data_IF_928580427362
#
_entry.id   IF_928580427362
#
_cell.length_a   1.000
_cell.length_b   1.000
_cell.length_c   1.000
_cell.angle_alpha   90.00
_cell.angle_beta   90.00
_cell.angle_gamma   90.00
#
_symmetry.space_group_name_H-M   'P 1'
#
loop_
_entity.id
_entity.type
_entity.pdbx_description
1 polymer ?
#
# COMPACT_ATOMS: atom_id res chain seq x y z
N UNK A 1 0.48 12.82 9.43
CA UNK A 1 -0.14 12.52 7.89
C UNK A 1 -0.84 11.17 7.41
N UNK A 2 -1.47 11.12 6.75
CA UNK A 2 -2.27 9.47 6.53
C UNK A 2 -2.34 9.16 5.51
N UNK A 3 -2.29 10.21 4.40
CA UNK A 3 -2.34 9.81 2.88
C UNK A 3 -1.40 10.49 1.94
N UNK A 4 -0.81 11.25 2.33
CA UNK A 4 0.41 11.67 0.83
C UNK A 4 1.51 10.78 0.36
N UNK A 5 1.78 9.82 0.96
CA UNK A 5 2.46 8.95 0.00
C UNK A 5 1.63 8.54 -1.07
N UNK A 6 0.09 8.59 -1.09
CA UNK A 6 -0.70 7.73 -1.71
C UNK A 6 -0.87 8.29 -2.72
N UNK A 7 -0.83 9.62 -2.31
CA UNK A 7 -1.16 11.02 -3.71
C UNK A 7 0.42 11.08 -4.84
N UNK A 8 1.42 10.71 -3.71
CA UNK A 8 2.38 10.57 -4.05
C UNK A 8 2.89 9.55 -5.36
N UNK A 9 2.59 8.28 -5.08
CA UNK A 9 2.44 7.21 -6.13
C UNK A 9 1.69 7.63 -7.45
N UNK A 10 0.10 7.89 -6.90
CA UNK A 10 -0.94 8.30 -7.79
C UNK A 10 -0.04 9.45 -8.62
N UNK A 11 0.40 10.77 -8.28
CA UNK A 11 1.87 11.36 -9.69
C UNK A 11 2.85 10.91 -10.37
N UNK A 12 3.21 9.83 -9.88
CA UNK A 12 4.69 8.82 -10.32
C UNK A 12 3.61 8.01 -11.16
N UNK A 13 2.38 7.61 -11.15
CA UNK A 13 1.97 6.58 -11.78
C UNK A 13 1.19 7.55 -13.19
N UNK A 14 0.86 8.74 -12.29
CA UNK A 14 0.15 9.40 -13.63
C UNK A 14 1.26 10.01 -14.58
N UNK A 15 2.73 10.43 -14.05
CA UNK A 15 3.51 11.27 -14.78
C UNK A 15 4.35 9.83 -15.76
N UNK A 16 3.92 8.34 -15.63
CA UNK A 16 4.58 7.66 -16.10
C UNK A 16 5.85 7.09 -16.17
N UNK A 17 6.36 7.87 -14.36
CA UNK A 17 7.62 7.50 -14.33
C UNK A 17 8.49 5.86 -14.32
N UNK A 18 9.93 5.95 -15.15
CA UNK A 18 10.23 4.96 -14.79
C UNK A 18 11.03 3.99 -13.70
N UNK A 19 11.12 4.67 -12.58
CA UNK A 19 11.37 4.65 -11.40
C UNK A 19 10.18 5.19 -10.67
N UNK A 20 9.91 4.74 -9.32
CA UNK A 20 9.28 5.41 -8.14
C UNK A 20 10.30 4.67 -6.80
N UNK A 21 10.53 5.59 -6.08
CA UNK A 21 11.21 5.40 -4.54
C UNK A 21 10.34 6.47 -3.41
N UNK A 22 10.01 5.95 -2.48
CA UNK A 22 9.04 6.66 -1.13
C UNK A 22 9.54 5.51 -0.02
N UNK A 23 10.10 6.24 0.89
CA UNK A 23 10.17 5.87 2.39
C UNK A 23 8.41 5.93 3.19
N UNK A 24 7.77 5.24 2.58
CA UNK A 24 6.82 4.93 2.97
C UNK A 24 6.55 5.59 4.80
N UNK A 25 5.44 6.74 5.12
CA UNK A 25 5.60 7.36 6.20
C UNK A 25 3.96 8.20 6.61
N UNK A 26 2.79 7.92 5.97
CA UNK A 26 1.79 8.24 6.50
C UNK A 26 0.70 6.56 5.89
N UNK A 27 0.51 6.30 7.05
CA UNK A 27 -0.20 5.24 7.45
C UNK A 27 -1.32 4.73 8.31
N UNK A 28 -1.95 5.91 8.91
CA UNK A 28 -3.08 6.04 10.05
C UNK A 28 -4.47 5.92 9.36
N UNK A 29 -4.53 5.98 7.97
CA UNK A 29 -5.59 5.96 6.95
C UNK A 29 -6.56 4.49 7.58
N UNK A 30 -5.53 3.65 7.66
CA UNK A 30 -6.48 2.26 7.76
C UNK A 30 -6.55 2.11 9.08
N UNK A 31 -5.98 2.49 9.85
CA UNK A 31 -5.88 1.89 11.70
C UNK A 31 -7.69 2.27 12.15
N UNK A 32 -8.35 2.88 11.92
CA UNK A 32 -9.52 3.02 12.75
C UNK A 32 -10.69 2.42 12.11
N UNK A 33 -9.93 1.67 11.11
CA UNK A 33 -11.22 1.19 10.16
C UNK A 33 -11.07 -0.35 10.11
N UNK A 34 -9.60 -1.16 10.75
CA UNK A 34 -8.99 -2.47 10.82
C UNK A 34 -10.07 -3.01 11.57
N UNK A 35 -10.75 -4.26 10.54
CA UNK A 35 -11.57 -5.31 11.47
C UNK A 35 -10.69 -7.00 11.03
N UNK A 36 -9.96 -7.32 11.83
CA UNK A 36 -9.17 -8.75 11.05
C UNK A 36 -10.10 -9.66 11.67
N UNK A 37 -10.35 -10.66 10.91
CA UNK A 37 -10.84 -11.75 11.06
C UNK A 37 -10.80 -12.41 12.33
N UNK A 38 -11.78 -13.45 12.62
CA UNK A 38 -12.07 -13.86 13.98
C UNK A 38 -10.69 -14.75 14.51
N UNK A 39 -10.30 -15.53 13.20
CA UNK A 39 -9.33 -16.09 13.20
C UNK A 39 -7.46 -15.34 13.69
N UNK A 40 -7.63 -14.20 13.81
CA UNK A 40 -6.56 -13.65 13.57
C UNK A 40 -6.68 -12.56 14.81
N UNK A 41 -7.61 -12.60 15.44
CA UNK A 41 -7.54 -10.96 16.44
C UNK A 41 -6.75 -10.93 17.41
N UNK A 42 -6.47 -11.96 17.74
CA UNK A 42 -5.35 -12.44 18.83
C UNK A 42 -3.35 -11.46 18.10
N UNK A 43 -3.65 -11.41 16.83
CA UNK A 43 -2.49 -10.50 16.47
C UNK A 43 -2.67 -8.29 16.69
N UNK A 44 -3.55 -8.59 16.94
CA UNK A 44 -4.10 -6.94 16.72
C UNK A 44 -4.69 -6.33 18.41
N UNK A 45 -4.29 -7.19 19.76
CA UNK A 45 -4.80 -7.56 20.79
C UNK A 45 -3.79 -6.17 21.33
N UNK A 46 -2.94 -5.63 21.22
CA UNK A 46 -1.53 -4.23 21.68
C UNK A 46 -1.87 -3.28 20.61
N UNK A 47 -1.89 -2.04 21.35
CA UNK A 47 -2.10 -0.74 20.06
C UNK A 47 -0.96 -1.02 19.23
N UNK A 48 0.58 -1.06 19.60
CA UNK A 48 1.58 -1.18 18.83
C UNK A 48 1.60 -2.31 17.79
N UNK A 49 0.86 -3.40 17.91
CA UNK A 49 0.59 -4.73 16.82
C UNK A 49 -0.43 -3.90 16.15
N UNK A 50 -1.33 -3.29 16.27
CA UNK A 50 -2.20 -2.88 15.57
C UNK A 50 -1.63 -1.67 14.25
N UNK A 51 -0.82 -0.87 15.09
CA UNK A 51 -0.48 -0.21 14.26
C UNK A 51 0.95 -0.73 13.21
N UNK A 52 1.28 -1.75 13.74
CA UNK A 52 2.37 -2.22 12.86
C UNK A 52 1.78 -3.22 11.60
N UNK A 53 0.41 -3.26 12.34
CA UNK A 53 -0.50 -4.25 10.97
C UNK A 53 -0.82 -3.50 10.09
N UNK A 54 -1.24 -1.98 10.68
CA UNK A 54 -1.62 -1.10 9.87
C UNK A 54 -1.11 -0.75 8.97
N UNK A 55 0.60 -0.49 9.09
CA UNK A 55 1.30 0.33 8.45
C UNK A 55 1.71 -1.17 7.55
N UNK A 56 2.32 -2.37 7.78
CA UNK A 56 1.98 -3.31 6.74
C UNK A 56 0.97 -3.37 5.73
N UNK A 57 -0.41 -3.19 6.20
CA UNK A 57 -1.45 -3.73 5.29
C UNK A 57 -1.67 -2.26 4.07
N UNK A 58 -1.28 -1.45 4.90
CA UNK A 58 -1.06 -0.16 3.66
C UNK A 58 -0.19 -0.19 2.58
N UNK A 59 1.06 -0.35 3.00
CA UNK A 59 2.23 -0.56 1.94
C UNK A 59 2.19 -2.01 1.43
N UNK A 60 1.60 -2.91 1.71
CA UNK A 60 1.36 -4.01 1.07
C UNK A 60 0.33 -3.55 -0.22
N UNK A 61 -1.10 -2.94 0.40
CA UNK A 61 -1.86 -2.62 -0.85
C UNK A 61 -1.60 -1.44 -1.61
N UNK A 62 -0.56 -0.29 -1.30
CA UNK A 62 0.35 0.21 -2.66
C UNK A 62 1.36 -0.48 -3.12
N UNK A 63 1.90 -1.61 -2.76
CA UNK A 63 2.75 -2.43 -3.93
C UNK A 63 1.42 -3.13 -4.38
N UNK A 64 0.54 -3.45 -4.27
CA UNK A 64 -0.60 -4.52 -4.98
C UNK A 64 -1.16 -3.37 -5.99
N UNK A 65 -1.58 -2.26 -5.68
CA UNK A 65 -1.76 -1.01 -6.57
C UNK A 65 -0.78 -0.53 -7.39
N UNK A 66 0.32 -0.10 -7.32
CA UNK A 66 1.49 0.05 -8.35
C UNK A 66 1.90 -1.35 -9.12
N UNK A 67 1.80 -2.52 -9.08
CA UNK A 67 1.60 -3.87 -9.61
C UNK A 67 0.47 -4.27 -10.68
N UNK A 68 -0.79 -3.71 -10.20
CA UNK A 68 -1.96 -3.54 -10.77
C UNK A 68 -1.88 -2.52 -11.95
N UNK A 69 -1.10 -1.24 -11.91
CA UNK A 69 -0.86 -0.36 -12.71
C UNK A 69 0.44 -0.68 -13.34
N UNK A 70 1.31 -1.61 -13.81
CA UNK A 70 2.20 -2.34 -14.91
C UNK A 70 3.52 -1.94 -14.28
N UNK A 71 3.70 -1.65 -12.73
CA UNK A 71 5.16 -1.74 -12.34
C UNK A 71 5.66 -3.20 -11.63
N UNK A 72 6.72 -2.84 -11.48
CA UNK A 72 7.18 -4.31 -10.62
C UNK A 72 7.68 -3.44 -9.25
N UNK A 73 7.06 -3.75 -8.28
CA UNK A 73 6.58 -3.24 -7.20
C UNK A 73 8.12 -4.13 -5.97
N UNK A 74 8.34 -3.76 -4.46
CA UNK A 74 9.17 -4.38 -3.84
C UNK A 74 9.03 -3.57 -2.41
N UNK A 75 9.11 -4.13 -1.15
CA UNK A 75 9.31 -3.56 0.00
C UNK A 75 10.48 -4.12 0.52
N UNK A 76 11.46 -2.65 1.10
CA UNK A 76 13.03 -3.08 1.54
C UNK A 76 13.25 -1.81 2.96
N UNK A 77 14.20 -2.60 3.46
CA UNK A 77 14.46 -2.28 4.26
C UNK A 77 15.94 -1.57 3.69
N UNK A 78 15.89 -0.16 3.75
CA UNK A 78 16.90 0.66 3.20
C UNK A 78 18.17 1.21 4.53
N UNK A 79 17.73 1.06 5.51
CA UNK A 79 18.66 1.53 6.82
C UNK A 79 18.30 0.60 8.06
N UNK A 80 19.48 0.08 8.83
CA UNK A 80 19.82 -0.44 9.48
C UNK A 80 18.58 -0.15 10.84
N UNK A 81 18.14 -0.99 11.57
CA UNK A 81 16.84 -0.42 12.68
C UNK A 81 17.59 0.40 13.41
N UNK A 82 18.68 0.29 14.06
CA UNK A 82 19.49 1.09 14.94
C UNK A 82 18.99 2.46 14.71
N UNK A 83 18.74 3.04 13.67
CA UNK A 83 18.31 4.23 13.69
C UNK A 83 17.23 5.04 13.84
N UNK A 84 16.23 4.21 13.12
CA UNK A 84 14.72 4.34 12.99
C UNK A 84 14.01 3.09 12.73
N UNK A 85 12.49 3.36 13.32
CA UNK A 85 11.58 2.06 13.14
C UNK A 85 10.57 2.22 11.89
N UNK A 86 11.16 3.80 11.15
CA UNK A 86 10.67 3.61 9.77
C UNK A 86 11.76 3.09 8.76
N UNK A 87 12.13 2.26 8.59
CA UNK A 87 13.29 2.47 7.72
C UNK A 87 13.01 1.05 6.20
N UNK A 88 11.60 1.06 6.21
CA UNK A 88 10.85 0.28 4.80
C UNK A 88 11.15 1.56 4.12
N UNK A 89 11.74 1.31 2.68
CA UNK A 89 11.55 1.88 1.68
C UNK A 89 10.36 1.34 -0.21
N UNK A 90 9.27 1.93 0.05
CA UNK A 90 8.47 1.01 -1.06
C UNK A 90 9.50 1.39 -2.55
N UNK A 91 10.24 0.29 -3.54
CA UNK A 91 10.48 0.70 -4.90
C UNK A 91 9.65 -0.01 -6.03
N UNK A 92 9.73 1.09 -7.06
CA UNK A 92 8.76 0.74 -7.85
C UNK A 92 9.31 1.15 -9.25
N UNK A 93 9.28 -0.25 -10.33
CA UNK A 93 10.17 -0.06 -11.81
C UNK A 93 8.82 -0.60 -12.78
N UNK A 94 8.63 0.69 -14.16
CA UNK A 94 7.83 -0.06 -14.85
C UNK A 94 8.15 -1.24 -15.80
N UNK A 95 7.27 -1.38 -15.56
CA UNK A 95 7.25 -3.35 -16.20
C UNK A 95 6.72 -3.40 -17.21
N UNK A 96 7.50 -3.75 -18.86
CA UNK A 96 7.37 -3.84 -20.11
C UNK A 96 6.31 -4.85 -19.91
N UNK A 97 6.07 -6.18 -19.37
CA UNK A 97 5.37 -6.99 -19.41
C UNK A 97 3.78 -7.08 -18.94
N UNK A 98 2.96 -7.23 -19.72
CA UNK A 98 1.74 -7.02 -19.55
C UNK A 98 1.35 -7.98 -18.65
N UNK A 99 0.25 -7.38 -17.63
CA UNK A 99 -0.53 -7.90 -16.30
C UNK A 99 -1.63 -8.22 -16.27
N UNK A 100 -2.53 -8.74 -15.77
CA UNK A 100 -3.93 -8.86 -15.62
C UNK A 100 -4.33 -8.03 -14.35
N UNK A 101 -4.50 -6.55 -14.74
CA UNK A 101 -4.63 -5.07 -14.26
C UNK A 101 -6.35 -5.32 -13.11
N UNK A 102 -7.50 -6.09 -14.05
CA UNK A 102 -8.09 -6.90 -13.27
C UNK A 102 -8.09 -7.39 -12.29
N UNK A 103 -7.63 -8.30 -12.11
CA UNK A 103 -7.36 -9.33 -11.38
C UNK A 103 -6.77 -8.69 -10.36
N UNK A 104 -5.56 -8.60 -10.26
CA UNK A 104 -4.50 -7.85 -9.48
C UNK A 104 -5.32 -6.79 -8.71
N UNK A 105 -6.54 -5.78 -8.82
CA UNK A 105 -7.22 -4.84 -8.52
C UNK A 105 -7.82 -5.56 -7.47
N UNK A 106 -8.81 -6.59 -8.37
CA UNK A 106 -9.74 -7.50 -7.47
C UNK A 106 -9.05 -8.48 -6.18
N UNK A 107 -7.90 -8.67 -6.12
CA UNK A 107 -6.49 -9.32 -4.80
C UNK A 107 -6.80 -8.10 -4.25
N UNK A 108 -6.62 -7.07 -4.66
CA UNK A 108 -6.43 -5.66 -3.80
C UNK A 108 -7.45 -5.66 -2.96
N UNK A 109 -8.28 -5.24 -3.35
CA UNK A 109 -10.15 -5.08 -3.16
C UNK A 109 -10.23 -6.53 -1.84
N UNK A 110 -10.27 -7.76 -2.08
CA UNK A 110 -10.38 -8.76 -1.33
C UNK A 110 -9.74 -8.63 0.22
N UNK A 111 -8.38 -8.27 -0.36
CA UNK A 111 -7.42 -8.02 1.27
C UNK A 111 -8.06 -6.82 1.88
N UNK A 112 -9.18 -5.91 1.03
CA UNK A 112 -9.57 -4.61 1.62
C UNK A 112 -10.69 -5.05 2.41
N UNK A 113 -11.48 -5.72 1.81
CA UNK A 113 -12.81 -6.92 2.48
C UNK A 113 -12.51 -7.76 3.35
N UNK A 114 -11.26 -8.41 3.60
CA UNK A 114 -10.59 -9.20 4.68
C UNK A 114 -10.35 -8.92 5.80
N UNK A 115 -10.04 -7.22 5.73
CA UNK A 115 -9.76 -6.23 7.36
C UNK A 115 -10.87 -5.68 7.22
N UNK A 116 -11.72 -5.12 6.48
CA UNK A 116 -12.90 -4.69 6.98
C UNK A 116 -12.53 -2.63 6.26
N UNK A 117 -11.65 -2.95 5.44
CA UNK A 117 -11.25 -1.49 5.32
C UNK A 117 -12.59 -1.33 4.15
N UNK A 118 -12.91 0.15 4.08
CA UNK A 118 -14.07 0.37 3.47
C UNK A 118 -13.41 1.44 2.75
N UNK A 119 -12.60 2.33 3.09
CA UNK A 119 -11.94 3.62 1.60
C UNK A 119 -10.28 3.09 2.53
N UNK A 120 -9.61 3.60 0.64
CA UNK A 120 -7.95 3.68 1.30
C UNK A 120 -7.86 4.92 0.03
N UNK A 121 -6.93 5.56 0.30
CA UNK A 121 -6.71 7.15 -1.00
C UNK A 121 -6.38 6.91 -1.99
N UNK A 122 -5.48 5.61 -2.03
CA UNK A 122 -5.29 5.17 -3.80
C UNK A 122 -5.77 4.65 -4.62
N UNK A 123 -6.60 3.79 -3.55
CA UNK A 123 -7.37 3.24 -4.91
C UNK A 123 -8.52 3.75 -5.06
N UNK A 124 -9.01 5.22 -4.00
CA UNK A 124 -9.98 5.84 -4.89
C UNK A 124 -9.62 6.84 -5.89
N UNK A 125 -7.94 7.43 -5.72
CA UNK A 125 -7.67 7.92 -6.86
C UNK A 125 -7.62 7.42 -8.09
N UNK A 126 -7.05 6.01 -7.81
CA UNK A 126 -7.25 5.24 -9.01
C UNK A 126 -8.28 4.85 -9.82
N UNK A 127 -9.18 4.54 -8.87
CA UNK A 127 -10.69 4.17 -9.50
C UNK A 127 -11.09 5.32 -10.47
N UNK A 128 -10.95 6.40 -9.95
CA UNK A 128 -11.70 7.69 -10.13
C UNK A 128 -10.47 8.91 -11.43
N UNK A 129 -9.32 8.06 -11.81
CA UNK A 129 -8.71 8.48 -12.85
C UNK A 129 -8.63 7.13 -13.81
N UNK A 130 -9.54 7.13 -14.92
CA UNK A 130 -9.31 6.16 -16.06
C UNK A 130 -7.83 6.46 -16.74
N UNK A 131 -7.02 7.58 -16.76
CA UNK A 131 -5.78 8.08 -17.88
C UNK A 131 -4.43 7.30 -16.55
N UNK A 132 -4.54 6.27 -15.31
CA UNK A 132 -3.37 6.23 -15.22
C UNK A 132 -3.34 4.15 -15.58
#
# INVERSE_FOLDING_TARGET
>A
CDTATDDAIFRGLAAKAQLIFLAPCCHKELRPQLKPPDQIIPLFRHGIQVDRMAETITDALRCMYLEASGYSASIQEFIAMEHTKKNLLISASRNPVAVDQNRLFRKAADLQALFGITHQRLADLLSGDRRV
#
